data_IF_199578741327
#
_entry.id   IF_199578741327
#
_cell.length_a   1.000
_cell.length_b   1.000
_cell.length_c   1.000
_cell.angle_alpha   90.00
_cell.angle_beta   90.00
_cell.angle_gamma   90.00
#
_symmetry.space_group_name_H-M   'P 1'
#
loop_
_entity.id
_entity.type
_entity.pdbx_description
1 polymer ?
#
# COMPACT_ATOMS: atom_id res chain seq x y z
N UNK A 1 -15.82 7.46 -1.67
CA UNK A 1 -14.61 7.03 -1.62
C UNK A 1 -14.21 5.67 -2.31
N UNK A 2 -13.12 5.61 -2.88
CA UNK A 2 -12.64 4.52 -3.90
C UNK A 2 -13.91 3.04 -3.70
N UNK A 3 -13.66 2.89 -2.25
CA UNK A 3 -14.00 1.39 -1.85
C UNK A 3 -15.71 1.44 -1.39
N UNK A 4 -16.03 2.72 -1.78
CA UNK A 4 -17.69 2.85 -1.97
C UNK A 4 -18.00 2.89 -3.09
N UNK A 5 -17.05 3.22 -4.57
CA UNK A 5 -17.81 3.41 -5.66
C UNK A 5 -17.32 1.97 -6.42
N UNK A 6 -16.27 1.16 -5.92
CA UNK A 6 -16.16 -0.25 -6.85
C UNK A 6 -15.06 -1.01 -5.49
N UNK A 7 -15.96 -1.93 -4.19
CA UNK A 7 -15.29 -2.38 -3.18
C UNK A 7 -14.90 -3.53 -4.01
N UNK A 8 -15.36 -4.23 -5.43
CA UNK A 8 -14.52 -5.66 -5.36
C UNK A 8 -12.90 -5.06 -6.02
N UNK A 9 -12.69 -4.14 -7.21
CA UNK A 9 -11.62 -3.47 -7.72
C UNK A 9 -10.47 -3.21 -6.88
N UNK A 10 -11.18 -1.84 -5.56
CA UNK A 10 -10.46 -1.94 -4.88
C UNK A 10 -9.59 -2.40 -3.72
N UNK A 11 -10.21 -3.65 -3.28
CA UNK A 11 -9.68 -4.39 -2.88
C UNK A 11 -8.43 -5.37 -3.55
N UNK A 12 -8.83 -5.33 -5.22
CA UNK A 12 -8.07 -5.98 -6.08
C UNK A 12 -6.97 -4.91 -6.11
N UNK A 13 -7.32 -3.92 -6.31
CA UNK A 13 -5.62 -2.63 -5.98
C UNK A 13 -4.98 -3.26 -4.31
N UNK A 14 -5.56 -3.47 -3.52
CA UNK A 14 -4.85 -3.08 -2.31
C UNK A 14 -4.39 -4.49 -2.26
N UNK A 15 -5.13 -5.92 -3.00
CA UNK A 15 -3.92 -6.81 -2.58
C UNK A 15 -3.08 -6.64 -3.15
N UNK A 16 -2.66 -6.25 -4.60
CA UNK A 16 -1.59 -5.87 -5.68
C UNK A 16 -0.08 -4.89 -4.78
N UNK A 17 -0.94 -3.87 -3.79
CA UNK A 17 -0.27 -3.52 -2.78
C UNK A 17 0.45 -4.27 -1.97
N UNK A 18 -0.60 -5.07 -1.05
CA UNK A 18 -0.07 -6.04 -0.36
C UNK A 18 1.37 -6.69 -0.96
N UNK A 19 0.80 -7.64 -2.21
CA UNK A 19 2.17 -8.39 -2.36
C UNK A 19 3.28 -7.85 -2.76
N UNK A 20 3.11 -6.49 -3.09
CA UNK A 20 4.29 -5.65 -3.83
C UNK A 20 5.12 -5.23 -2.03
N UNK A 21 4.55 -5.60 -1.17
CA UNK A 21 5.12 -5.05 0.36
C UNK A 21 5.67 -6.54 0.92
N UNK A 22 4.67 -7.77 0.73
CA UNK A 22 5.58 -8.85 1.21
C UNK A 22 6.61 -9.31 0.29
N UNK A 23 6.68 -9.09 -1.10
CA UNK A 23 7.80 -8.96 -1.70
C UNK A 23 8.98 -7.89 -1.87
N UNK A 24 8.27 -6.86 -0.94
CA UNK A 24 9.71 -5.84 -0.82
C UNK A 24 10.89 -6.06 -0.28
N UNK A 25 12.05 -5.47 -0.88
CA UNK A 25 13.72 -6.11 -0.56
C UNK A 25 13.86 -4.60 0.47
N UNK A 26 14.72 -4.35 1.32
CA UNK A 26 15.40 -3.14 1.48
C UNK A 26 15.80 -2.77 0.72
N UNK A 27 15.52 -1.41 0.58
CA UNK A 27 16.80 -0.71 -0.64
C UNK A 27 18.00 -0.17 -0.26
N UNK A 28 18.77 -0.12 -1.37
CA UNK A 28 21.04 0.06 -0.83
C UNK A 28 20.82 1.92 -0.63
N UNK A 29 19.38 2.11 -1.04
CA UNK A 29 19.69 3.77 -1.26
C UNK A 29 18.63 4.60 -1.82
N UNK A 30 18.31 5.80 -1.15
CA UNK A 30 17.20 6.32 -1.51
C UNK A 30 17.00 7.70 -2.64
N UNK A 31 18.42 7.77 -3.56
CA UNK A 31 18.51 8.35 -4.70
C UNK A 31 17.22 8.58 -5.67
N UNK A 32 17.46 9.90 -6.09
CA UNK A 32 15.86 9.87 -6.90
C UNK A 32 15.78 8.88 -7.57
N UNK A 33 16.94 8.43 -8.89
CA UNK A 33 16.96 7.26 -9.56
C UNK A 33 16.62 5.64 -9.05
N UNK A 34 16.97 5.17 -8.56
CA UNK A 34 16.47 4.08 -7.29
C UNK A 34 14.84 4.62 -6.94
N UNK A 35 14.48 5.18 -6.63
CA UNK A 35 13.27 5.71 -5.92
C UNK A 35 12.35 5.30 -7.49
N UNK A 36 12.70 5.94 -8.61
CA UNK A 36 11.88 6.21 -9.71
C UNK A 36 12.11 4.74 -10.39
N UNK A 37 12.95 3.88 -10.49
CA UNK A 37 12.90 2.50 -10.95
C UNK A 37 12.31 1.87 -9.92
N UNK A 38 11.83 1.99 -9.12
CA UNK A 38 11.22 1.10 -7.68
C UNK A 38 9.87 1.65 -8.33
N UNK A 39 9.55 2.94 -8.46
CA UNK A 39 7.82 3.03 -8.52
C UNK A 39 7.41 2.54 -9.90
N UNK A 40 8.33 3.00 -11.08
CA UNK A 40 8.83 2.48 -12.51
C UNK A 40 8.27 0.89 -13.01
N UNK A 41 8.94 0.26 -11.77
CA UNK A 41 8.74 -1.36 -12.26
C UNK A 41 7.70 -1.63 -11.62
N UNK A 42 7.44 -1.10 -10.25
CA UNK A 42 5.99 -1.70 -9.54
C UNK A 42 5.04 -1.26 -9.78
N UNK A 43 4.75 0.25 -10.69
CA UNK A 43 3.45 0.07 -11.44
C UNK A 43 3.36 -0.74 -12.60
N UNK A 44 4.40 -1.55 -13.63
CA UNK A 44 4.37 -2.39 -14.74
C UNK A 44 4.27 -3.24 -13.57
N UNK A 45 4.52 -3.67 -12.73
CA UNK A 45 3.77 -4.73 -12.64
C UNK A 45 2.83 -5.58 -11.87
N UNK A 46 2.06 -4.33 -11.67
CA UNK A 46 1.17 -5.02 -11.21
C UNK A 46 -0.02 -4.12 -12.53
N UNK A 47 0.35 -3.83 -13.26
CA UNK A 47 -0.37 -3.28 -14.53
C UNK A 47 -1.13 -1.73 -14.12
N UNK A 48 -0.68 -1.20 -13.05
CA UNK A 48 -1.52 -0.14 -12.59
C UNK A 48 -2.62 0.49 -13.45
N UNK A 49 -2.66 0.56 -14.57
CA UNK A 49 -3.63 0.94 -15.56
C UNK A 49 -5.52 0.24 -15.72
N UNK A 50 -5.23 -0.70 -15.32
CA UNK A 50 -6.03 -1.30 -14.85
C UNK A 50 -7.22 -1.41 -13.74
N UNK A 51 -6.41 -0.30 -12.85
CA UNK A 51 -7.24 0.36 -11.87
C UNK A 51 -7.86 1.66 -12.13
N UNK A 52 -7.42 2.29 -13.19
CA UNK A 52 -7.52 3.90 -13.28
C UNK A 52 -9.20 3.96 -13.70
N UNK A 53 -9.93 3.12 -13.51
CA UNK A 53 -11.44 2.99 -13.67
C UNK A 53 -12.06 3.53 -11.82
N UNK A 54 -11.48 3.36 -10.56
CA UNK A 54 -11.61 4.00 -9.40
C UNK A 54 -10.76 5.30 -9.68
N UNK A 55 -10.43 6.35 -10.40
CA UNK A 55 -10.07 7.23 -10.77
C UNK A 55 -11.10 8.46 -10.40
N UNK A 56 -12.01 7.61 -10.92
CA UNK A 56 -13.88 8.19 -10.90
C UNK A 56 -14.15 7.79 -9.42
N UNK A 57 -13.71 8.03 -8.35
CA UNK A 57 -14.13 7.94 -6.94
C UNK A 57 -13.09 8.60 -5.92
N UNK A 58 -13.73 9.17 -4.87
CA UNK A 58 -12.42 9.76 -4.11
C UNK A 58 -11.76 11.09 -4.56
N UNK A 59 -10.53 11.50 -3.81
CA UNK A 59 -9.94 13.19 -4.17
C UNK A 59 -8.49 12.46 -4.97
N UNK A 60 -7.83 11.65 -4.40
CA UNK A 60 -6.83 11.05 -4.85
C UNK A 60 -6.72 10.15 -6.05
N UNK A 61 -5.89 10.20 -7.15
CA UNK A 61 -5.67 9.27 -8.38
C UNK A 61 -5.15 7.55 -7.60
N UNK A 62 -5.07 6.90 -8.34
CA UNK A 62 -4.89 5.37 -7.91
C UNK A 62 -2.86 5.16 -8.39
N UNK A 63 -2.31 6.51 -8.85
CA UNK A 63 -0.71 6.24 -9.31
C UNK A 63 -0.33 6.75 -8.37
N UNK A 64 -0.98 8.11 -7.70
CA UNK A 64 -0.19 9.20 -6.31
C UNK A 64 -0.63 8.04 -5.49
N UNK A 65 -1.94 7.64 -4.77
CA UNK A 65 -1.66 6.46 -4.30
C UNK A 65 -0.91 5.20 -4.13
N UNK A 66 -0.52 4.94 -5.58
CA UNK A 66 0.30 3.74 -5.52
C UNK A 66 1.43 4.34 -5.08
N UNK A 67 2.67 5.43 -5.21
CA UNK A 67 3.58 5.76 -4.93
C UNK A 67 3.92 6.24 -3.57
N UNK A 68 2.42 6.64 -3.16
CA UNK A 68 2.60 6.76 -1.33
C UNK A 68 2.83 5.64 -1.07
N UNK A 69 1.68 4.65 -0.88
CA UNK A 69 1.50 3.41 -0.48
C UNK A 69 3.03 2.57 -0.63
N UNK A 70 3.43 2.34 -2.16
CA UNK A 70 4.68 1.89 -2.10
C UNK A 70 6.19 2.18 -1.94
N UNK A 71 6.08 3.74 -1.36
CA UNK A 71 7.18 3.95 -0.73
C UNK A 71 7.42 3.83 0.97
N UNK A 72 5.87 3.90 1.61
CA UNK A 72 5.92 3.39 2.62
C UNK A 72 6.04 2.14 3.31
N UNK A 73 5.90 1.25 2.42
CA UNK A 73 6.21 -0.34 2.43
C UNK A 73 7.39 -0.40 2.41
N UNK A 74 8.20 0.10 1.50
CA UNK A 74 9.85 0.27 1.38
C UNK A 74 10.58 0.82 2.58
N UNK A 75 9.74 1.99 2.76
CA UNK A 75 10.52 2.60 4.15
C UNK A 75 10.42 1.77 5.25
N UNK A 76 9.43 1.05 5.58
CA UNK A 76 8.71 0.22 6.58
C UNK A 76 10.17 -0.70 6.66
N UNK A 77 10.12 -1.66 5.75
CA UNK A 77 11.45 -2.88 5.40
C UNK A 77 12.24 -2.29 5.46
N UNK A 78 13.36 -1.15 4.56
CA UNK A 78 14.70 -0.72 4.76
C UNK A 78 14.72 -0.28 6.51
N UNK A 79 13.94 0.50 7.21
CA UNK A 79 14.26 0.80 8.46
C UNK A 79 14.28 -0.33 9.31
N UNK A 80 13.46 -0.94 9.56
CA UNK A 80 12.82 -2.22 10.13
C UNK A 80 11.99 -3.31 9.93
N UNK A 81 13.20 -4.62 9.14
CA UNK A 81 12.63 -5.73 8.38
C UNK A 81 11.34 -6.22 9.42
N UNK A 82 11.63 -5.95 10.46
CA UNK A 82 10.27 -6.98 11.38
C UNK A 82 9.25 -5.70 11.84
N UNK A 83 9.02 -4.78 11.42
CA UNK A 83 8.19 -3.80 11.35
C UNK A 83 6.83 -4.38 10.10
N UNK A 84 5.63 -4.50 10.66
CA UNK A 84 4.27 -4.87 9.41
C UNK A 84 3.25 -4.10 10.22
N UNK A 85 3.68 -2.67 10.42
CA UNK A 85 2.42 -2.07 10.24
C UNK A 85 1.78 -1.51 9.02
N UNK A 86 2.26 -1.64 8.24
CA UNK A 86 1.77 -0.72 6.84
C UNK A 86 1.23 -2.37 6.02
N UNK A 87 1.60 -3.50 6.48
CA UNK A 87 1.20 -4.94 6.28
C UNK A 87 -0.12 -4.55 7.03
N UNK A 88 -0.27 -4.17 7.97
CA UNK A 88 -1.59 -4.64 8.94
C UNK A 88 -2.42 -4.08 8.82
N UNK A 89 -2.26 -2.33 8.35
CA UNK A 89 -3.49 -1.63 7.72
C UNK A 89 -4.02 -1.59 6.71
N UNK A 90 -3.12 -2.53 5.66
CA UNK A 90 -3.66 -3.26 4.56
C UNK A 90 -4.78 -4.29 4.49
N UNK A 91 -4.26 -5.45 5.68
CA UNK A 91 -5.30 -6.14 5.90
C UNK A 91 -6.01 -5.88 6.47
N UNK A 92 -6.44 -4.89 7.59
CA UNK A 92 -7.44 -4.54 8.17
C UNK A 92 -8.85 -3.45 7.18
N UNK A 93 -7.98 -2.69 6.12
CA UNK A 93 -8.55 -2.37 4.98
C UNK A 93 -9.05 -3.18 4.17
N UNK A 94 -8.75 -4.63 3.69
CA UNK A 94 -8.54 -5.79 3.18
C UNK A 94 -9.94 -6.65 4.02
N UNK A 95 -10.36 -6.41 5.16
CA UNK A 95 -11.26 -6.61 6.00
C UNK A 95 -12.47 -6.48 5.51
N UNK A 96 -13.60 -7.56 6.49
CA UNK A 96 -14.78 -7.05 5.77
C UNK A 96 -16.22 -6.70 7.32
N UNK A 97 -14.89 -6.07 8.59
CA UNK A 97 -15.52 -5.33 9.15
C UNK A 97 -14.80 -3.53 9.50
N UNK A 98 -14.46 -3.18 8.57
CA UNK A 98 -13.61 -2.33 8.49
C UNK A 98 -13.87 -0.52 9.10
N UNK A 99 -13.05 -0.73 10.39
CA UNK A 99 -13.65 0.67 11.17
C UNK A 99 -12.07 1.30 10.89
N UNK A 100 -12.43 2.38 10.80
CA UNK A 100 -11.39 3.24 11.08
C UNK A 100 -10.52 3.56 12.46
N UNK A 101 -11.78 3.29 13.24
CA UNK A 101 -11.01 2.74 14.40
C UNK A 101 -9.88 2.03 14.96
N UNK A 102 -10.39 0.94 13.92
CA UNK A 102 -9.64 -0.41 13.70
C UNK A 102 -8.15 -0.34 13.66
N UNK A 103 -8.55 0.45 12.21
CA UNK A 103 -7.17 1.07 11.23
C UNK A 103 -6.18 1.50 12.04
N UNK A 104 -6.96 2.76 12.62
CA UNK A 104 -6.39 3.70 13.90
C UNK A 104 -5.42 3.18 15.02
N UNK A 105 -6.32 1.94 15.96
CA UNK A 105 -5.72 1.05 16.57
C UNK A 105 -5.03 0.04 16.22
N UNK A 106 -4.67 -0.34 15.16
CA UNK A 106 -3.73 -1.00 14.23
C UNK A 106 -2.46 -0.29 14.29
N UNK A 107 -2.71 1.17 13.25
CA UNK A 107 -1.78 2.02 13.41
C UNK A 107 -1.17 2.71 15.06
N UNK A 108 -1.76 2.34 15.83
CA UNK A 108 -1.40 3.03 17.26
C UNK A 108 -0.95 1.64 18.50
N UNK A 109 -1.27 0.94 18.60
CA UNK A 109 -1.37 -0.13 18.93
C UNK A 109 -0.14 -1.03 18.73
N UNK A 110 1.31 -0.80 19.16
CA UNK A 110 2.48 -1.66 18.58
C UNK A 110 2.47 -1.88 17.89
N UNK A 111 3.46 -1.94 16.43
CA UNK A 111 4.18 -2.25 15.52
C UNK A 111 5.49 -3.20 16.18
N UNK A 112 5.25 -4.06 17.37
CA UNK A 112 5.94 -4.61 18.62
C UNK A 112 4.68 -6.27 18.45
N UNK A 113 5.52 -7.35 18.05
CA UNK A 113 5.05 -8.52 18.83
C UNK A 113 5.81 -8.62 19.99
N UNK A 114 5.01 -8.48 21.12
CA UNK A 114 5.32 -9.44 21.98
C UNK A 114 6.59 -9.81 22.22
#
# INVERSE_FOLDING_TARGET
MKMQGNEALTKRYLRAIQNCWESCVPLAGNDYETLKALIVNGENDIAITQFFSLNAFGEYDVEFLYVLMELLAVQEKTNRADAYLFGSIIEELLSTDRDIFKIISTAGFGGRKG
#
